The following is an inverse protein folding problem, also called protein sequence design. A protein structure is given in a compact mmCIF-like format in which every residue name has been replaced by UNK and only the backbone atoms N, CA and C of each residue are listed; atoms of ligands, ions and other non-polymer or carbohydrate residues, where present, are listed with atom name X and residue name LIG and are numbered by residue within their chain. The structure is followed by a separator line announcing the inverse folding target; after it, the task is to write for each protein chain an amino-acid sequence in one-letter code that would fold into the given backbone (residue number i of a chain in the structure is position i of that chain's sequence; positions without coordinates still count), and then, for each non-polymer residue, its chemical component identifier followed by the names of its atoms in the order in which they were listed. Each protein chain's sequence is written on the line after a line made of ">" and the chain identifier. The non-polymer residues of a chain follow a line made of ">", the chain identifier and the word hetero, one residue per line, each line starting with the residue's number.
data_IF_912551463812
#
_entry.id   IF_912551463812
#
_cell.length_a   1.000
_cell.length_b   1.000
_cell.length_c   1.000
_cell.angle_alpha   90.00
_cell.angle_beta   90.00
_cell.angle_gamma   90.00
#
_symmetry.space_group_name_H-M   'P 1'
#
loop_
_entity.id
_entity.type
_entity.pdbx_description
1 polymer ?
#
# COMPACT_ATOMS: atom_id res chain seq x y z
N UNK A 1 -27.19 1.45 -21.47
CA UNK A 1 -28.43 0.91 -21.10
C UNK A 1 -28.11 0.13 -19.80
N UNK A 2 -27.68 0.42 -18.66
CA UNK A 2 -27.29 -0.47 -17.08
C UNK A 2 -28.68 -1.75 -17.44
N UNK A 3 -28.16 -2.84 -17.42
CA UNK A 3 -28.54 -4.11 -16.39
C UNK A 3 -29.02 -3.83 -15.00
N UNK A 4 -30.28 -3.62 -15.20
CA UNK A 4 -30.86 -3.75 -13.17
C UNK A 4 -30.28 -5.12 -13.06
N UNK A 5 -30.05 -5.36 -11.86
CA UNK A 5 -29.39 -6.56 -11.60
C UNK A 5 -30.51 -7.06 -10.40
N UNK A 6 -30.93 -7.76 -9.94
CA UNK A 6 -32.19 -8.71 -9.50
C UNK A 6 -32.10 -8.08 -8.63
N UNK A 7 -33.40 -7.91 -7.58
CA UNK A 7 -33.25 -7.36 -5.99
C UNK A 7 -32.84 -7.95 -4.82
N UNK A 8 -31.44 -8.20 -4.68
CA UNK A 8 -30.88 -8.15 -3.87
C UNK A 8 -30.15 -7.80 -2.98
N UNK A 9 -29.97 -7.64 -1.56
CA UNK A 9 -29.40 -6.21 -0.73
C UNK A 9 -27.99 -6.40 -0.76
N UNK A 10 -27.16 -5.25 -1.16
CA UNK A 10 -26.07 -4.72 -1.17
C UNK A 10 -25.44 -5.49 -0.83
N UNK A 11 -24.63 -6.63 -1.56
CA UNK A 11 -22.87 -6.94 -0.87
C UNK A 11 -22.19 -5.98 0.22
N UNK A 12 -22.25 -6.24 1.71
CA UNK A 12 -21.20 -5.95 2.89
C UNK A 12 -20.43 -6.54 2.88
N UNK A 13 -19.18 -5.44 3.10
CA UNK A 13 -17.34 -5.79 2.94
C UNK A 13 -16.95 -4.89 4.07
N UNK A 14 -16.39 -6.23 4.84
CA UNK A 14 -15.61 -5.31 5.88
C UNK A 14 -13.90 -5.37 5.39
N UNK A 15 -13.67 -4.12 5.23
CA UNK A 15 -12.14 -4.04 5.46
C UNK A 15 -11.46 -3.98 6.67
N UNK A 16 -10.22 -4.34 6.39
CA UNK A 16 -9.21 -3.88 7.39
C UNK A 16 -8.32 -3.48 6.81
N UNK A 17 -7.29 -2.10 7.51
CA UNK A 17 -6.32 -1.87 7.15
C UNK A 17 -5.36 -0.76 8.45
N UNK A 18 -4.38 -1.13 8.21
CA UNK A 18 -3.43 -0.62 9.42
C UNK A 18 -3.75 1.12 9.20
N UNK A 19 -3.72 1.62 7.62
CA UNK A 19 -3.86 3.23 7.56
C UNK A 19 -5.23 3.48 7.05
N UNK A 20 -5.70 4.62 7.13
CA UNK A 20 -6.61 5.05 6.72
C UNK A 20 -6.79 6.81 6.58
N UNK A 21 -6.89 7.92 6.21
CA UNK A 21 -7.17 9.13 6.52
C UNK A 21 -7.76 9.48 7.59
N UNK A 22 -7.00 10.24 8.27
CA UNK A 22 -6.10 11.16 8.06
C UNK A 22 -4.57 10.81 8.47
N UNK A 23 -4.51 9.19 9.26
CA UNK A 23 -3.03 8.70 9.50
C UNK A 23 -2.29 7.53 8.09
N UNK A 24 -2.34 7.90 7.05
CA UNK A 24 -1.91 7.28 5.94
C UNK A 24 -0.02 7.64 6.52
N UNK A 25 0.65 6.68 5.84
CA UNK A 25 2.41 6.61 6.07
C UNK A 25 2.53 6.28 4.73
N UNK A 26 1.93 5.34 3.70
CA UNK A 26 2.43 5.25 2.43
C UNK A 26 1.41 4.66 1.49
N UNK A 27 1.29 3.84 0.40
CA UNK A 27 0.82 3.84 -0.48
C UNK A 27 -0.72 3.03 -0.16
N UNK A 28 -0.34 1.83 0.57
CA UNK A 28 -1.47 1.34 1.00
C UNK A 28 -2.75 1.60 1.91
N UNK A 29 -2.49 2.58 2.35
CA UNK A 29 -3.38 3.71 2.97
C UNK A 29 -4.40 4.11 1.86
N UNK A 30 -3.23 5.10 0.81
CA UNK A 30 -4.10 5.35 -0.12
C UNK A 30 -4.78 4.12 -1.03
N UNK A 31 -4.35 3.29 -1.26
CA UNK A 31 -5.21 2.13 -2.16
C UNK A 31 -6.57 1.94 -1.15
N UNK A 32 -6.52 1.88 0.05
CA UNK A 32 -7.69 1.42 1.11
C UNK A 32 -8.62 2.43 0.63
N UNK A 33 -8.44 3.79 1.01
CA UNK A 33 -9.05 5.29 0.88
C UNK A 33 -9.81 5.34 -0.20
N UNK A 34 -9.09 4.72 -2.11
CA UNK A 34 -9.53 5.10 -2.84
C UNK A 34 -10.77 3.54 -3.36
N UNK A 35 -10.04 2.73 -2.99
CA UNK A 35 -10.92 1.37 -3.43
C UNK A 35 -12.20 1.36 -2.14
N UNK A 36 -12.10 1.84 -1.24
CA UNK A 36 -13.64 1.37 -0.15
C UNK A 36 -14.62 2.71 -0.86
N UNK A 37 -14.18 3.60 -1.17
CA UNK A 37 -15.30 5.07 -1.70
C UNK A 37 -15.56 4.66 -3.21
N UNK A 38 -14.48 3.99 -3.87
CA UNK A 38 -15.36 3.20 -5.52
C UNK A 38 -16.27 2.31 -5.36
N UNK A 39 -15.85 1.26 -3.70
CA UNK A 39 -16.61 0.23 -3.67
C UNK A 39 -18.08 0.62 -3.05
N UNK A 40 -18.67 1.41 -2.16
CA UNK A 40 -19.24 2.43 -1.47
C UNK A 40 -20.53 2.90 -2.55
N UNK A 41 -20.31 3.14 -3.85
CA UNK A 41 -21.22 2.97 -4.56
C UNK A 41 -22.19 2.09 -5.13
N UNK A 42 -21.20 0.68 -5.16
CA UNK A 42 -21.64 -0.58 -5.23
C UNK A 42 -21.85 -1.59 -4.24
N UNK A 43 -21.38 -1.55 -2.89
CA UNK A 43 -21.55 -2.22 -1.80
C UNK A 43 -21.89 -1.85 -0.78
N UNK A 44 -21.73 -2.41 0.31
CA UNK A 44 -21.93 -1.19 2.01
C UNK A 44 -20.58 -1.58 2.55
N UNK A 45 -19.55 -0.84 2.95
CA UNK A 45 -18.52 -0.95 3.37
C UNK A 45 -18.09 -0.55 4.36
N UNK A 46 -17.56 -1.18 5.34
CA UNK A 46 -17.07 -1.07 6.31
C UNK A 46 -15.54 -0.83 6.43
N UNK A 47 -14.92 0.25 7.13
CA UNK A 47 -13.18 0.22 6.90
C UNK A 47 -12.95 -0.04 8.50
N UNK A 48 -12.29 -0.79 8.78
CA UNK A 48 -11.60 -1.12 10.37
C UNK A 48 -10.28 -0.30 10.20
N UNK A 49 -9.90 0.75 10.90
CA UNK A 49 -8.00 1.10 10.67
C UNK A 49 -7.55 1.03 12.14
N UNK A 50 -6.46 1.09 12.27
CA UNK A 50 -5.52 1.68 13.23
C UNK A 50 -5.69 3.30 13.74
N UNK A 51 -5.68 3.59 14.71
CA UNK A 51 -5.88 5.34 15.31
C UNK A 51 -7.55 5.46 15.94
N UNK A 52 -7.89 6.35 15.46
CA UNK A 52 -9.09 7.58 15.92
C UNK A 52 -9.94 7.60 14.51
N UNK A 53 -9.67 7.53 13.39
CA UNK A 53 -9.98 7.74 12.62
C UNK A 53 -11.44 7.29 12.66
N UNK A 54 -12.90 8.07 12.21
CA UNK A 54 -14.36 8.16 12.34
C UNK A 54 -15.04 8.70 11.35
N UNK A 55 -15.79 8.04 10.44
CA UNK A 55 -16.74 8.86 9.44
C UNK A 55 -17.60 7.77 8.88
N UNK A 56 -18.63 8.34 8.77
CA UNK A 56 -19.65 7.91 8.03
C UNK A 56 -20.30 8.74 6.99
N UNK A 57 -20.58 8.16 5.72
CA UNK A 57 -20.69 8.44 4.44
C UNK A 57 -21.52 7.85 3.98
N UNK A 58 -22.67 7.80 2.73
CA UNK A 58 -23.15 6.99 2.36
C UNK A 58 -22.46 6.07 1.37
N UNK A 59 -22.66 4.40 2.14
CA UNK A 59 -21.97 3.59 1.68
C UNK A 59 -21.16 3.05 2.31
N UNK A 60 -20.40 3.85 3.12
CA UNK A 60 -19.08 4.05 3.67
C UNK A 60 -19.11 4.35 5.03
N UNK A 61 -18.35 3.68 6.06
CA UNK A 61 -17.97 3.24 7.48
C UNK A 61 -16.70 3.66 7.46
N UNK A 62 -16.10 4.33 8.13
CA UNK A 62 -14.97 4.09 8.97
C UNK A 62 -14.92 3.95 10.58
N UNK A 63 -14.24 2.72 10.89
CA UNK A 63 -13.85 3.02 12.54
C UNK A 63 -12.42 2.73 12.38
N UNK A 64 -12.19 3.34 13.62
CA UNK A 64 -10.00 3.24 14.63
C UNK A 64 -10.69 2.65 15.24
N UNK A 65 -9.33 1.84 15.44
CA UNK A 65 -9.05 1.23 16.53
C UNK A 65 -7.47 1.61 17.41
N UNK A 66 -7.48 2.13 18.46
CA UNK A 66 -6.10 2.10 18.61
C UNK A 66 -5.76 0.68 19.69
N UNK A 67 -4.41 0.81 19.64
CA UNK A 67 -3.82 -0.41 20.26
C UNK A 67 -4.26 -0.75 21.68
N UNK A 68 -3.76 -1.64 22.32
CA UNK A 68 -4.35 -1.63 23.74
C UNK A 68 -3.28 -1.10 24.79
N UNK A 69 -3.70 -0.15 25.30
CA UNK A 69 -2.74 0.74 26.46
C UNK A 69 -1.60 0.21 27.25
N UNK A 70 -2.08 -1.76 27.71
CA UNK A 70 -1.15 -2.20 27.75
C UNK A 70 -0.12 -2.77 27.54
N UNK A 71 -0.07 -2.97 26.00
CA UNK A 71 0.48 -3.15 24.94
C UNK A 71 1.18 -2.21 23.97
N UNK A 72 0.50 -1.31 23.83
CA UNK A 72 1.44 -0.17 23.71
C UNK A 72 2.32 0.11 24.32
N UNK A 73 3.50 0.81 24.31
CA UNK A 73 4.73 0.85 25.26
C UNK A 73 4.70 1.67 25.55
N UNK A 74 5.13 2.70 26.05
CA UNK A 74 5.21 4.43 26.61
C UNK A 74 5.59 4.73 25.43
N UNK A 75 4.76 6.02 25.05
CA UNK A 75 5.26 7.27 24.24
C UNK A 75 6.67 7.56 24.36
N UNK A 76 7.26 8.08 22.91
CA UNK A 76 8.94 8.76 23.33
C UNK A 76 8.16 10.09 24.52
N UNK A 77 9.20 9.82 25.34
CA UNK A 77 8.60 11.23 26.55
C UNK A 77 7.86 10.91 27.58
N UNK A 78 6.89 9.56 27.67
CA UNK A 78 6.02 8.84 29.01
C UNK A 78 7.10 8.32 29.61
N UNK A 79 7.55 8.57 31.32
CA UNK A 79 7.34 7.91 31.57
C UNK A 79 6.24 7.41 32.62
N UNK A 80 6.55 5.51 32.93
CA UNK A 80 5.46 4.88 33.39
C UNK A 80 5.39 5.06 34.90
N UNK A 81 3.91 5.38 35.20
CA UNK A 81 3.81 6.09 36.48
C UNK A 81 4.49 5.42 37.77
N UNK A 82 4.67 3.61 37.00
CA UNK A 82 5.01 2.68 38.18
C UNK A 82 6.66 2.90 38.80
N UNK A 83 7.61 3.61 37.90
CA UNK A 83 9.01 4.05 38.07
C UNK A 83 9.96 3.08 36.93
N UNK A 84 9.07 2.14 36.54
CA UNK A 84 9.86 1.38 36.04
C UNK A 84 10.81 1.70 34.67
N UNK A 85 12.01 1.32 34.54
CA UNK A 85 12.81 1.93 33.68
C UNK A 85 12.20 1.37 32.28
N UNK A 86 12.42 2.66 30.85
CA UNK A 86 12.34 2.44 28.95
C UNK A 86 12.65 0.78 29.41
N UNK A 87 11.92 -0.29 28.63
CA UNK A 87 12.54 -1.11 28.17
C UNK A 87 13.58 -1.18 26.98
N UNK A 88 14.79 -2.28 27.12
CA UNK A 88 16.06 -2.01 26.57
C UNK A 88 15.72 -2.10 25.25
N UNK A 89 17.01 -1.44 24.83
CA UNK A 89 16.67 -1.21 23.48
C UNK A 89 16.42 -2.54 22.30
N UNK A 90 16.57 -3.61 22.56
CA UNK A 90 16.02 -4.87 21.98
C UNK A 90 14.81 -5.04 22.16
N UNK A 91 14.03 -4.78 23.52
CA UNK A 91 12.45 -5.07 23.67
C UNK A 91 11.72 -4.16 22.80
N UNK A 92 12.07 -2.61 22.77
CA UNK A 92 11.41 -2.18 21.76
C UNK A 92 11.32 -2.25 20.40
N UNK A 93 12.24 -2.78 19.86
CA UNK A 93 12.12 -3.21 18.30
C UNK A 93 11.21 -3.70 18.05
N UNK A 94 10.46 -5.05 18.98
CA UNK A 94 9.38 -5.92 18.05
C UNK A 94 8.12 -5.45 18.86
N UNK A 95 8.00 -4.15 19.61
CA UNK A 95 6.82 -3.69 20.59
C UNK A 95 5.78 -3.29 19.25
N UNK A 96 6.05 -2.36 17.99
CA UNK A 96 5.18 -2.39 17.02
C UNK A 96 4.42 -3.48 16.41
N UNK A 97 4.81 -4.74 16.59
CA UNK A 97 4.15 -6.43 16.08
C UNK A 97 3.27 -6.42 16.99
N UNK A 98 4.01 -6.34 18.38
CA UNK A 98 2.54 -6.34 19.39
C UNK A 98 1.55 -5.45 19.68
N UNK A 99 1.79 -4.21 19.42
CA UNK A 99 1.04 -3.31 18.63
C UNK A 99 -0.24 -4.07 17.79
N UNK A 100 0.18 -4.31 16.77
CA UNK A 100 -0.50 -4.49 15.73
C UNK A 100 -1.69 -5.50 16.01
N UNK A 101 -1.01 -6.70 16.59
CA UNK A 101 -1.88 -7.97 16.87
C UNK A 101 -2.64 -7.46 17.86
N UNK A 102 -2.24 -6.22 18.79
CA UNK A 102 -3.44 -6.17 20.12
C UNK A 102 -4.35 -5.53 19.49
N UNK A 103 -4.09 -4.64 18.08
CA UNK A 103 -5.47 -3.98 17.37
C UNK A 103 -6.18 -4.63 16.12
N UNK A 104 -5.62 -5.89 16.13
CA UNK A 104 -6.37 -6.73 15.48
C UNK A 104 -7.46 -7.51 16.30
N UNK A 105 -7.08 -8.13 17.64
CA UNK A 105 -7.91 -8.39 18.63
C UNK A 105 -9.06 -7.90 18.79
N UNK A 106 -8.86 -6.17 18.93
CA UNK A 106 -10.09 -5.49 19.17
C UNK A 106 -10.63 -5.13 17.88
N UNK A 107 -10.26 -5.22 16.51
CA UNK A 107 -11.23 -5.27 15.40
C UNK A 107 -11.77 -6.52 15.10
N UNK A 108 -11.07 -7.83 16.02
CA UNK A 108 -12.03 -8.56 15.52
C UNK A 108 -13.61 -8.86 16.64
N UNK A 109 -13.10 -8.16 17.80
CA UNK A 109 -14.03 -8.48 19.01
C UNK A 109 -15.60 -7.97 18.88
N UNK A 110 -15.28 -6.62 18.04
CA UNK A 110 -16.45 -6.25 17.91
C UNK A 110 -17.36 -6.90 16.24
N UNK A 111 -18.48 -6.97 16.38
CA UNK A 111 -19.70 -7.58 15.88
C UNK A 111 -19.18 -7.38 14.34
N UNK A 112 -19.54 -8.49 13.53
CA UNK A 112 -19.22 -8.40 11.88
C UNK A 112 -20.43 -8.29 11.25
N UNK A 113 -21.20 -7.66 10.58
CA UNK A 113 -22.45 -7.70 9.49
C UNK A 113 -21.90 -7.63 8.32
N UNK A 114 -20.80 -8.98 7.79
CA UNK A 114 -20.28 -8.40 6.42
C UNK A 114 -20.55 -9.96 5.86
N UNK A 115 -20.29 -10.09 4.46
CA UNK A 115 -20.28 -11.60 3.62
C UNK A 115 -19.10 -11.54 3.12
N UNK A 116 -18.12 -10.92 3.10
CA UNK A 116 -16.61 -10.46 3.06
C UNK A 116 -15.48 -9.85 3.85
N UNK A 117 -14.74 -10.05 4.17
CA UNK A 117 -13.58 -9.55 5.25
C UNK A 117 -12.20 -9.48 4.10
N UNK A 118 -11.74 -8.28 3.78
CA UNK A 118 -10.83 -8.27 3.22
C UNK A 118 -9.64 -7.44 3.93
N UNK A 119 -8.20 -7.88 4.25
CA UNK A 119 -7.50 -7.94 4.83
C UNK A 119 -6.37 -7.08 3.70
N UNK A 120 -5.60 -5.73 4.48
CA UNK A 120 -4.59 -5.15 3.54
C UNK A 120 -3.42 -5.39 4.58
N UNK A 121 -2.35 -5.80 3.84
CA UNK A 121 -1.29 -6.21 4.18
C UNK A 121 -0.94 -7.36 5.53
N UNK A 122 0.16 -7.67 6.29
CA UNK A 122 0.31 -8.14 7.65
C UNK A 122 -0.34 -7.40 8.42
N UNK A 123 -0.08 -6.60 8.60
CA UNK A 123 -0.75 -5.09 9.82
C UNK A 123 -2.18 -6.39 10.71
N UNK A 124 -2.76 -6.27 9.45
CA UNK A 124 -4.22 -6.78 10.18
C UNK A 124 -4.50 -8.54 9.90
N UNK A 125 -3.28 -8.92 9.08
CA UNK A 125 -3.85 -10.50 8.87
C UNK A 125 -4.58 -10.96 10.17
N UNK A 126 -4.04 -10.92 11.32
CA UNK A 126 -4.67 -11.79 12.27
C UNK A 126 -6.37 -11.74 12.42
N UNK A 127 -6.29 -10.05 12.71
CA UNK A 127 -8.01 -9.50 12.87
C UNK A 127 -8.62 -10.82 11.39
N UNK A 128 -8.21 -10.57 10.48
CA UNK A 128 -8.91 -11.24 9.00
C UNK A 128 -8.86 -12.35 9.31
N UNK A 129 -7.78 -12.96 9.50
CA UNK A 129 -8.30 -14.44 10.27
C UNK A 129 -8.90 -15.03 10.94
N UNK A 130 -9.42 -13.77 12.29
CA UNK A 130 -10.54 -14.62 13.73
C UNK A 130 -11.39 -14.07 12.88
N UNK A 131 -11.85 -13.13 12.42
CA UNK A 131 -13.05 -12.73 11.20
C UNK A 131 -13.77 -13.89 10.58
N UNK A 132 -12.74 -14.15 9.59
CA UNK A 132 -13.57 -15.10 9.07
C UNK A 132 -13.41 -16.51 9.87
N UNK A 133 -12.84 -16.98 11.10
CA UNK A 133 -13.11 -18.37 12.38
C UNK A 133 -14.03 -18.19 13.09
N UNK A 134 -14.04 -16.91 13.19
CA UNK A 134 -15.46 -16.43 14.19
C UNK A 134 -16.88 -16.54 13.69
N UNK A 135 -16.64 -16.08 12.53
CA UNK A 135 -18.16 -15.34 11.59
C UNK A 135 -18.93 -16.28 10.91
N UNK A 136 -17.56 -17.24 10.23
CA UNK A 136 -17.68 -17.91 9.16
C UNK A 136 -17.92 -17.06 7.52
N UNK A 137 -17.08 -16.02 7.47
CA UNK A 137 -16.97 -15.48 6.29
C UNK A 137 -16.16 -15.65 5.78
N UNK A 138 -16.20 -15.36 4.20
CA UNK A 138 -14.51 -15.70 3.44
C UNK A 138 -13.74 -14.39 3.68
N UNK A 139 -12.04 -14.58 3.62
CA UNK A 139 -11.42 -14.05 3.71
C UNK A 139 -10.49 -14.01 2.19
N UNK A 140 -10.64 -12.22 1.81
CA UNK A 140 -9.16 -12.03 0.80
C UNK A 140 -8.21 -11.15 1.38
N UNK A 141 -7.69 -11.25 1.15
CA UNK A 141 -5.84 -10.45 1.17
C UNK A 141 -5.76 -10.15 0.48
N UNK A 142 -5.30 -8.65 -0.03
CA UNK A 142 -4.30 -7.56 -1.24
C UNK A 142 -2.86 -7.66 0.06
N UNK A 143 -1.67 -7.95 -1.17
CA UNK A 143 -0.57 -8.06 -0.51
C UNK A 143 -0.23 -7.05 -1.84
N UNK A 144 0.29 -5.60 -1.22
CA UNK A 144 0.86 -4.47 -1.12
C UNK A 144 2.68 -4.42 -1.16
N UNK A 145 3.29 -5.56 -0.21
CA UNK A 145 4.62 -5.65 -0.67
C UNK A 145 4.77 -7.18 0.26
N UNK A 146 5.65 -7.98 0.34
CA UNK A 146 6.42 -9.42 0.69
C UNK A 146 7.10 -9.23 1.88
N UNK A 147 6.81 -9.74 3.06
CA UNK A 147 8.17 -9.81 3.85
C UNK A 147 8.92 -10.57 3.38
N UNK A 148 9.41 -11.87 2.25
CA UNK A 148 10.21 -12.37 2.52
C UNK A 148 11.28 -11.43 1.01
N UNK A 149 10.98 -10.85 0.49
CA UNK A 149 10.96 -9.65 -0.49
C UNK A 149 11.76 -8.60 0.58
N UNK A 150 11.79 -8.37 1.64
CA UNK A 150 12.34 -7.02 2.73
C UNK A 150 13.27 -7.27 3.52
N UNK A 151 14.00 -8.41 3.45
CA UNK A 151 15.43 -8.49 4.95
C UNK A 151 15.62 -7.42 5.15
N UNK A 152 15.75 -6.31 5.09
CA UNK A 152 16.30 -5.05 5.72
C UNK A 152 15.14 -4.89 6.43
N UNK A 153 14.11 -5.14 6.53
CA UNK A 153 12.57 -5.27 7.82
C UNK A 153 13.03 -5.87 9.40
N UNK A 154 14.03 -6.46 8.70
CA UNK A 154 14.80 -7.44 9.98
C UNK A 154 15.73 -6.38 10.81
N UNK A 155 16.02 -4.98 10.23
CA UNK A 155 16.82 -4.62 11.29
C UNK A 155 16.02 -3.46 12.04
N UNK A 156 14.84 -2.85 11.19
CA UNK A 156 13.91 -2.12 11.73
C UNK A 156 13.12 -2.87 12.68
N UNK A 157 12.81 -3.93 12.73
CA UNK A 157 11.62 -4.78 13.18
C UNK A 157 12.27 -5.88 14.59
N UNK A 158 13.57 -5.53 14.48
CA UNK A 158 14.41 -6.96 14.78
C UNK A 158 13.28 -8.54 14.73
N UNK A 159 13.29 -8.83 16.33
CA UNK A 159 12.35 -10.74 16.03
C UNK A 159 11.27 -10.31 15.67
N UNK A 160 10.58 -8.95 15.91
CA UNK A 160 9.34 -8.52 15.23
C UNK A 160 8.91 -8.77 13.91
N UNK A 161 9.66 -8.86 13.15
CA UNK A 161 10.06 -9.40 11.46
C UNK A 161 9.68 -10.80 11.45
N UNK A 162 10.14 -11.93 12.60
CA UNK A 162 9.64 -13.17 12.59
C UNK A 162 7.90 -13.14 12.60
N UNK A 163 7.33 -12.09 13.69
CA UNK A 163 5.98 -12.11 13.52
C UNK A 163 5.39 -11.49 12.53
N UNK A 164 5.73 -10.64 11.93
CA UNK A 164 4.96 -10.12 10.26
C UNK A 164 5.03 -11.01 9.55
N UNK A 165 6.36 -11.60 9.46
CA UNK A 165 6.51 -13.15 8.50
C UNK A 165 5.35 -13.87 8.63
N UNK A 166 5.38 -14.54 9.73
CA UNK A 166 4.74 -15.59 10.00
C UNK A 166 3.08 -14.99 10.10
N UNK A 167 2.68 -13.58 10.47
CA UNK A 167 1.14 -13.32 10.35
C UNK A 167 1.01 -13.16 8.56
N UNK A 168 2.08 -13.01 7.97
CA UNK A 168 1.35 -12.58 6.50
C UNK A 168 1.48 -14.03 6.11
N UNK A 169 1.99 -14.80 5.90
CA UNK A 169 2.21 -16.27 5.91
C UNK A 169 0.92 -17.20 6.30
N UNK A 170 0.48 -16.85 7.04
CA UNK A 170 -0.72 -17.34 8.21
C UNK A 170 -1.80 -16.98 7.17
N UNK A 171 -2.10 -15.55 6.85
CA UNK A 171 -2.89 -14.95 6.34
C UNK A 171 -3.43 -15.12 4.55
N UNK A 172 -1.83 -15.44 3.75
CA UNK A 172 -1.74 -15.52 2.57
C UNK A 172 -2.22 -16.99 2.31
N UNK A 173 -1.76 -17.84 3.37
CA UNK A 173 -2.23 -19.60 3.27
C UNK A 173 -3.56 -20.08 3.55
N UNK A 174 -3.93 -19.01 4.18
CA UNK A 174 -5.38 -19.38 5.03
C UNK A 174 -6.81 -18.49 3.84
N UNK A 175 -6.17 -17.33 3.25
CA UNK A 175 -7.37 -16.50 3.13
C UNK A 175 -7.90 -17.67 1.70
N UNK A 176 -9.20 -16.75 1.13
CA UNK A 176 -10.05 -17.84 0.43
C UNK A 176 -9.41 -17.45 -1.18
N UNK A 177 -9.29 -16.18 -1.39
CA UNK A 177 -8.59 -15.26 -2.52
C UNK A 177 -7.40 -14.44 -1.92
N UNK A 178 -6.59 -14.60 -2.58
CA UNK A 178 -5.18 -13.48 -2.69
C UNK A 178 -5.59 -12.37 -3.83
N UNK A 179 -5.30 -10.98 -3.52
CA UNK A 179 -5.31 -10.09 -4.25
C UNK A 179 -3.80 -9.61 -4.68
N UNK A 180 -3.03 -9.71 -5.75
CA UNK A 180 -1.41 -9.68 -6.07
C UNK A 180 -1.66 -7.93 -6.87
N UNK A 181 -1.06 -7.14 -6.39
CA UNK A 181 -0.86 -6.10 -7.12
C UNK A 181 -0.26 -5.78 -8.74
N UNK A 182 0.38 -6.89 -9.11
CA UNK A 182 0.88 -7.06 -9.77
C UNK A 182 1.38 -8.60 -10.66
N UNK A 183 1.59 -8.77 -12.08
CA UNK A 183 1.82 -10.17 -12.16
C UNK A 183 2.99 -10.90 -11.71
N UNK A 184 4.42 -9.50 -11.41
CA UNK A 184 5.37 -10.52 -10.66
C UNK A 184 5.12 -10.25 -9.22
N UNK A 185 4.38 -9.99 -8.82
CA UNK A 185 3.77 -9.72 -7.11
C UNK A 185 3.01 -11.55 -7.49
N UNK A 186 2.23 -11.55 -8.15
CA UNK A 186 1.79 -12.88 -8.12
C UNK A 186 2.40 -14.26 -8.62
N UNK A 187 3.94 -14.27 -9.14
CA UNK A 187 4.70 -15.17 -9.22
C UNK A 187 5.50 -14.99 -7.96
N UNK A 188 6.05 -13.84 -7.60
CA UNK A 188 6.32 -13.64 -5.93
C UNK A 188 5.44 -14.63 -4.91
N UNK A 189 4.77 -14.21 -5.04
CA UNK A 189 3.33 -15.05 -3.64
C UNK A 189 3.83 -16.39 -3.88
N UNK A 190 3.32 -17.21 -5.20
CA UNK A 190 3.38 -19.18 -5.20
C UNK A 190 4.88 -19.06 -5.57
N UNK A 191 6.22 -18.18 -4.99
CA UNK A 191 7.60 -18.42 -4.89
C UNK A 191 7.25 -19.39 -3.63
N UNK A 192 6.79 -18.23 -2.86
CA UNK A 192 6.96 -17.62 -1.22
C UNK A 192 5.92 -18.50 -0.30
N UNK A 193 4.77 -18.91 -0.68
CA UNK A 193 3.98 -19.58 -0.04
C UNK A 193 3.11 -20.76 -0.42
N UNK A 194 2.64 -21.02 0.55
CA UNK A 194 1.85 -22.94 -0.17
C UNK A 194 0.21 -22.18 -0.23
N UNK A 195 0.15 -21.26 -1.78
CA UNK A 195 -0.95 -21.18 -2.02
C UNK A 195 -1.12 -21.79 -3.39
N UNK A 196 -3.16 -22.37 -3.75
CA UNK A 196 -3.02 -22.83 -5.03
C UNK A 196 -3.10 -21.08 -6.01
N UNK A 197 -2.65 -21.68 -7.14
CA UNK A 197 -2.57 -20.51 -7.95
C UNK A 197 -3.70 -19.92 -8.32
N UNK A 198 -4.89 -20.77 -8.58
CA UNK A 198 -6.26 -20.41 -8.90
C UNK A 198 -6.88 -19.52 -7.76
N UNK A 199 -6.64 -19.21 -6.61
CA UNK A 199 -6.60 -18.63 -5.78
C UNK A 199 -6.34 -17.03 -5.57
N UNK A 200 -4.98 -17.00 -6.21
CA UNK A 200 -4.29 -15.69 -6.31
C UNK A 200 -4.59 -15.35 -7.56
N UNK A 201 -4.99 -13.70 -7.78
CA UNK A 201 -5.79 -12.84 -8.70
C UNK A 201 -4.92 -11.66 -8.42
N UNK A 202 -4.39 -11.36 -10.01
CA UNK A 202 -3.82 -10.14 -10.08
C UNK A 202 -5.01 -8.78 -10.35
N UNK A 203 -4.78 -8.05 -9.23
CA UNK A 203 -5.42 -6.71 -9.38
C UNK A 203 -4.84 -5.54 -8.95
N UNK A 204 -4.70 -5.12 -10.21
CA UNK A 204 -3.25 -3.14 -9.79
C UNK A 204 -4.16 -2.01 -9.18
N UNK A 205 -3.46 -1.83 -8.37
CA UNK A 205 -3.94 -0.70 -8.03
C UNK A 205 -4.30 0.56 -9.16
N UNK A 206 -5.35 1.85 -8.73
CA UNK A 206 -6.02 2.68 -9.30
C UNK A 206 -5.16 4.24 -8.96
N UNK A 207 -5.61 4.74 -9.65
CA UNK A 207 -5.21 6.58 -9.53
C UNK A 207 -6.62 7.16 -10.15
N UNK A 208 -6.34 8.45 -8.68
CA UNK A 208 -7.77 9.41 -9.32
C UNK A 208 -6.96 10.33 -10.38
N UNK A 209 -7.06 9.93 -11.63
CA UNK A 209 -6.90 10.94 -12.67
C UNK A 209 -8.15 12.52 -12.52
N UNK A 210 -8.83 12.72 -11.55
CA UNK A 210 -9.58 13.86 -11.52
C UNK A 210 -8.55 14.44 -10.42
N UNK A 211 -7.90 13.97 -9.71
CA UNK A 211 -6.86 14.42 -8.71
C UNK A 211 -5.42 14.96 -9.22
N UNK A 212 -5.37 13.93 -9.97
CA UNK A 212 -3.54 13.73 -10.87
C UNK A 212 -4.18 14.38 -11.78
N UNK A 213 -4.14 15.57 -12.09
CA UNK A 213 -4.33 16.15 -13.96
C UNK A 213 -3.33 17.00 -14.08
N UNK A 214 -3.04 16.99 -15.26
CA UNK A 214 -2.04 18.20 -15.62
C UNK A 214 -2.86 19.89 -14.96
N UNK A 215 -1.91 20.56 -14.47
CA UNK A 215 -2.98 22.17 -13.86
C UNK A 215 -1.42 23.50 -14.66
N UNK A 216 -2.11 24.31 -14.89
CA UNK A 216 -1.15 25.65 -15.32
C UNK A 216 -0.61 26.10 -13.97
N UNK A 217 -1.20 25.88 -12.45
CA UNK A 217 -0.96 26.50 -11.92
C UNK A 217 0.56 26.25 -11.04
N UNK A 218 1.54 26.98 -11.12
CA UNK A 218 2.77 26.80 -10.69
C UNK A 218 3.47 27.77 -9.27
N UNK A 219 2.15 27.74 -8.21
CA UNK A 219 2.36 28.64 -7.37
C UNK A 219 3.43 27.97 -6.41
N UNK A 220 3.39 26.50 -6.22
CA UNK A 220 3.93 25.67 -5.64
C UNK A 220 5.20 25.31 -5.98
N UNK A 221 5.79 25.93 -6.85
CA UNK A 221 6.81 25.74 -7.82
C UNK A 221 7.43 27.31 -7.07
N UNK A 222 7.16 28.27 -7.09
CA UNK A 222 7.48 29.80 -6.29
C UNK A 222 8.03 29.38 -5.12
N UNK A 223 6.64 28.91 -4.56
CA UNK A 223 6.83 28.66 -3.02
C UNK A 223 8.23 27.96 -2.67
N UNK A 224 8.78 26.69 -3.31
CA UNK A 224 9.44 25.82 -2.66
C UNK A 224 11.09 26.29 -3.83
N UNK A 225 10.76 27.33 -4.41
CA UNK A 225 12.27 28.09 -5.19
C UNK A 225 12.57 26.65 -6.36
N UNK A 226 11.66 25.91 -7.30
CA UNK A 226 11.82 25.06 -8.17
C UNK A 226 12.19 25.92 -9.54
N UNK A 227 12.91 25.87 -10.38
CA UNK A 227 13.29 26.50 -11.74
C UNK A 227 12.88 25.22 -12.54
N UNK A 228 12.49 25.56 -13.65
CA UNK A 228 11.94 24.42 -14.70
C UNK A 228 13.44 25.34 -15.97
N UNK A 229 13.82 24.07 -16.39
CA UNK A 229 13.21 22.38 -16.20
C UNK A 229 14.16 21.94 -15.05
N UNK A 230 13.29 20.77 -14.57
CA UNK A 230 13.80 20.07 -13.64
C UNK A 230 13.38 18.17 -13.96
N UNK A 231 14.15 18.12 -13.36
CA UNK A 231 13.68 16.23 -13.08
C UNK A 231 13.54 16.13 -11.70
N UNK A 232 12.45 15.17 -11.43
CA UNK A 232 11.40 14.95 -10.33
C UNK A 232 11.63 13.74 -9.82
N UNK A 233 11.76 13.33 -8.44
CA UNK A 233 11.57 12.61 -8.11
C UNK A 233 10.68 12.68 -6.45
N UNK A 234 9.60 11.39 -6.33
CA UNK A 234 8.30 10.97 -5.61
C UNK A 234 8.81 10.15 -4.58
N UNK A 235 8.95 10.20 -3.42
CA UNK A 235 8.52 9.57 -2.43
C UNK A 235 9.19 9.30 -1.41
N UNK A 236 9.38 8.29 -0.69
CA UNK A 236 9.63 8.21 0.52
C UNK A 236 11.49 7.57 0.48
N UNK A 237 12.01 8.45 1.34
CA UNK A 237 13.92 7.88 1.53
C UNK A 237 13.80 6.67 1.95
N UNK A 238 14.21 5.90 1.35
CA UNK A 238 14.20 4.07 1.54
C UNK A 238 15.41 3.44 0.56
N UNK A 239 16.46 2.63 0.77
CA UNK A 239 17.43 1.80 0.19
C UNK A 239 16.29 1.24 -1.28
N UNK A 240 15.11 0.71 -1.25
CA UNK A 240 13.94 0.42 -1.71
C UNK A 240 13.99 1.12 -3.07
N UNK A 241 13.95 3.02 -2.91
CA UNK A 241 13.23 3.77 -3.49
C UNK A 241 14.28 4.14 -4.98
N UNK A 242 16.04 3.26 -4.31
CA UNK A 242 16.81 3.76 -5.20
C UNK A 242 17.42 5.25 -5.24
N UNK A 243 17.24 5.70 -4.16
CA UNK A 243 17.40 7.60 -4.76
C UNK A 243 18.79 7.85 -4.50
N UNK A 244 19.77 6.98 -4.34
CA UNK A 244 21.52 7.21 -3.90
C UNK A 244 21.76 7.05 -5.92
N UNK A 245 21.67 5.91 -6.43
CA UNK A 245 21.40 5.94 -7.66
C UNK A 245 21.29 6.60 -8.82
N UNK A 246 19.58 7.66 -8.21
CA UNK A 246 19.45 8.79 -8.64
C UNK A 246 20.30 10.23 -8.58
N UNK A 247 20.98 9.88 -7.24
CA UNK A 247 22.06 11.17 -6.99
C UNK A 247 23.29 11.08 -7.94
N UNK A 248 23.53 9.81 -8.35
CA UNK A 248 25.12 9.17 -9.44
C UNK A 248 24.66 9.46 -10.44
N UNK A 249 23.38 8.93 -11.03
CA UNK A 249 23.00 9.05 -12.35
C UNK A 249 22.82 10.74 -12.74
N UNK A 250 22.22 11.82 -11.87
CA UNK A 250 22.13 13.20 -11.97
C UNK A 250 23.33 13.83 -12.13
N UNK A 251 24.38 13.18 -11.67
CA UNK A 251 25.95 14.03 -11.85
C UNK A 251 26.04 13.94 -13.33
N UNK A 252 25.29 13.39 -14.05
CA UNK A 252 25.96 13.80 -15.91
C UNK A 252 24.33 14.39 -16.02
N UNK A 253 24.10 15.23 -15.24
CA UNK A 253 22.77 16.05 -16.05
C UNK A 253 23.45 17.63 -16.92
N UNK A 254 22.66 18.00 -17.59
CA UNK A 254 22.53 19.15 -18.11
C UNK A 254 23.31 20.29 -16.89
N UNK A 255 23.93 21.30 -17.25
CA UNK A 255 24.26 22.03 -16.48
C UNK A 255 23.33 23.13 -15.84
N UNK A 256 22.34 23.42 -16.41
CA UNK A 256 20.66 24.11 -16.20
C UNK A 256 19.40 23.07 -16.31
N UNK A 257 19.98 21.60 -15.92
CA UNK A 257 18.54 20.85 -15.85
C UNK A 257 18.79 20.74 -14.20
N UNK A 258 17.58 21.05 -12.92
CA UNK A 258 17.36 20.72 -11.33
C UNK A 258 16.71 19.67 -11.54
N UNK A 259 17.36 18.88 -10.50
CA UNK A 259 16.73 17.67 -10.08
C UNK A 259 16.28 17.83 -8.48
N UNK A 260 14.79 17.69 -8.37
CA UNK A 260 14.14 18.18 -7.13
C UNK A 260 13.66 17.09 -6.55
N UNK A 261 14.03 16.57 -5.50
CA UNK A 261 13.42 15.69 -5.10
C UNK A 261 12.42 15.77 -3.71
N UNK A 262 11.05 15.25 -4.18
CA UNK A 262 10.20 15.49 -3.46
C UNK A 262 9.92 14.48 -2.40
N UNK A 263 10.71 14.32 -0.97
CA UNK A 263 11.21 12.73 -0.44
C UNK A 263 10.87 13.45 0.88
N UNK A 264 10.24 12.24 1.36
CA UNK A 264 10.44 12.46 3.02
C UNK A 264 10.41 11.21 3.76
N UNK A 265 10.56 11.14 5.00
CA UNK A 265 10.40 10.00 6.26
C UNK A 265 11.37 9.16 5.47
N UNK A 266 12.35 9.59 5.92
CA UNK A 266 13.82 7.83 5.86
C UNK A 266 13.55 7.52 6.58
N UNK A 267 13.57 6.04 6.29
CA UNK A 267 13.55 4.75 7.34
C UNK A 267 14.28 4.54 8.22
N UNK A 268 15.61 5.18 8.27
CA UNK A 268 16.59 5.42 9.45
C UNK A 268 17.27 6.67 9.73
N UNK A 269 17.40 7.20 10.34
CA UNK A 269 18.18 8.14 10.71
C UNK A 269 19.68 8.79 10.01
N UNK A 270 20.12 7.21 9.95
CA UNK A 270 21.61 7.12 9.12
C UNK A 270 21.11 7.19 7.86
N UNK A 271 20.10 7.01 7.06
CA UNK A 271 19.79 6.88 5.64
C UNK A 271 19.56 8.63 5.46
N UNK A 272 18.58 9.34 6.21
CA UNK A 272 18.45 10.49 6.31
C UNK A 272 19.16 11.44 6.13
N UNK A 273 20.61 11.21 7.20
CA UNK A 273 21.89 11.92 7.40
C UNK A 273 22.94 11.90 6.29
N UNK A 274 22.68 10.54 5.69
CA UNK A 274 23.61 10.56 4.04
C UNK A 274 23.07 11.51 2.99
N UNK A 275 21.63 10.74 2.72
CA UNK A 275 21.19 11.77 1.74
C UNK A 275 21.25 13.24 2.11
N UNK A 276 21.24 13.61 3.34
CA UNK A 276 21.74 14.94 3.42
C UNK A 276 22.82 15.94 2.83
N UNK A 277 23.85 14.67 3.71
CA UNK A 277 25.32 14.35 3.03
C UNK A 277 25.31 14.83 1.38
N UNK A 278 24.81 13.94 0.61
CA UNK A 278 24.73 13.83 -0.57
C UNK A 278 24.36 15.19 -1.66
N UNK A 279 23.36 15.73 -1.23
CA UNK A 279 22.76 16.50 -1.77
C UNK A 279 23.75 17.81 -0.93
N UNK A 280 23.92 17.78 -0.07
CA UNK A 280 25.03 19.35 0.06
C UNK A 280 26.15 19.11 -0.78
N UNK A 281 26.26 18.34 -1.50
CA UNK A 281 27.65 17.92 -2.73
C UNK A 281 27.10 18.71 -4.18
N UNK A 282 25.56 18.71 -3.89
CA UNK A 282 24.85 19.09 -5.29
C UNK A 282 24.40 19.96 -5.68
N UNK A 283 24.55 21.03 -6.12
CA UNK A 283 24.07 22.58 -5.78
C UNK A 283 22.67 22.34 -6.62
N UNK A 284 22.60 21.74 -7.96
CA UNK A 284 21.43 21.74 -8.35
C UNK A 284 20.00 20.55 -8.19
N UNK A 285 20.51 19.97 -6.94
CA UNK A 285 19.56 19.29 -6.18
C UNK A 285 19.20 20.37 -5.11
N UNK A 286 17.17 19.96 -5.14
CA UNK A 286 16.16 20.92 -5.08
C UNK A 286 15.69 19.93 -4.11
N UNK A 287 15.98 19.51 -2.43
CA UNK A 287 15.53 18.97 -1.82
C UNK A 287 13.91 19.09 -0.48
N UNK A 288 12.89 18.81 -1.39
CA UNK A 288 11.82 19.02 -0.41
C UNK A 288 11.42 18.15 0.64
N UNK A 289 12.27 18.19 1.82
CA UNK A 289 11.73 17.35 2.95
C UNK A 289 10.72 17.93 3.98
N UNK A 290 9.41 17.50 3.11
CA UNK A 290 8.10 17.91 4.06
C UNK A 290 6.96 17.06 2.84
N UNK A 291 5.62 16.86 3.70
CA UNK A 291 4.79 16.29 3.26
C UNK A 291 3.84 17.11 2.39
N UNK A 292 4.47 17.00 1.48
CA UNK A 292 3.35 17.78 0.30
C UNK A 292 1.89 18.12 0.25
N UNK A 293 0.92 19.09 0.13
CA UNK A 293 -0.40 18.47 0.10
C UNK A 293 -0.78 18.19 -1.91
N UNK A 294 -1.39 17.28 -2.04
CA UNK A 294 -2.06 16.57 -3.14
C UNK A 294 -1.69 17.55 -4.15
N UNK A 295 -1.81 18.79 -4.59
CA UNK A 295 -2.17 19.73 -5.38
C UNK A 295 -0.84 20.64 -5.47
N UNK A 296 -0.15 20.75 -4.49
CA UNK A 296 1.45 20.89 -4.86
C UNK A 296 2.24 19.88 -5.21
N UNK A 297 1.84 18.69 -5.24
CA UNK A 297 2.52 17.36 -6.18
C UNK A 297 1.77 17.26 -7.40
N UNK A 298 0.65 17.88 -7.59
CA UNK A 298 0.17 17.73 -8.89
C UNK A 298 0.94 18.73 -9.81
N UNK A 299 1.16 20.36 -8.95
CA UNK A 299 1.81 21.19 -9.54
C UNK A 299 3.38 20.56 -10.13
N UNK A 300 3.96 20.11 -9.21
CA UNK A 300 5.53 19.57 -9.13
C UNK A 300 5.00 18.41 -10.49
N UNK A 301 4.44 17.37 -10.58
CA UNK A 301 4.56 16.59 -11.28
C UNK A 301 3.88 17.56 -12.75
N UNK A 302 3.16 18.12 -12.76
CA UNK A 302 2.99 18.78 -14.47
C UNK A 302 3.40 19.54 -14.87
N UNK A 303 4.66 20.63 -14.41
CA UNK A 303 5.99 21.05 -14.57
C UNK A 303 7.12 20.29 -14.39
N UNK A 304 7.09 18.99 -14.56
CA UNK A 304 8.84 18.66 -14.63
C UNK A 304 9.07 18.19 -15.82
N UNK A 305 10.23 18.39 -16.50
CA UNK A 305 10.37 17.93 -17.67
C UNK A 305 10.51 16.34 -17.75
N UNK A 306 10.53 15.79 -16.84
CA UNK A 306 11.15 14.42 -16.59
C UNK A 306 10.53 13.64 -14.85
N UNK A 307 10.10 12.83 -14.98
CA UNK A 307 9.59 12.20 -13.84
C UNK A 307 10.62 10.61 -13.68
N UNK A 308 11.33 10.32 -12.52
CA UNK A 308 12.67 9.48 -12.48
C UNK A 308 11.94 8.48 -11.41
N UNK A 309 11.72 7.35 -11.48
CA UNK A 309 11.82 6.31 -10.32
C UNK A 309 12.53 5.10 -10.55
N UNK A 310 13.65 5.75 -9.55
CA UNK A 310 14.85 4.81 -9.45
C UNK A 310 15.01 3.18 -8.49
N UNK A 311 13.36 3.08 -8.41
CA UNK A 311 13.19 1.79 -7.34
C UNK A 311 14.40 0.22 -7.81
N UNK A 312 14.38 -0.22 -6.64
CA UNK A 312 15.16 -1.16 -6.94
C UNK A 312 14.40 -2.56 -6.61
N UNK A 313 13.09 -2.06 -5.61
CA UNK A 313 12.16 -3.04 -5.22
C UNK A 313 10.73 -2.50 -5.29
N UNK A 314 9.91 -2.67 -6.41
CA UNK A 314 8.95 -1.82 -6.25
C UNK A 314 7.14 -2.77 -6.78
N UNK A 315 6.62 -3.16 -5.59
CA UNK A 315 5.80 -3.75 -6.28
C UNK A 315 4.14 -3.70 -6.90
N UNK A 316 4.33 -2.30 -7.03
CA UNK A 316 3.13 -1.65 -8.43
C UNK A 316 4.01 -0.56 -8.87
N UNK A 317 4.01 0.26 -7.89
CA UNK A 317 4.72 1.86 -8.47
C UNK A 317 3.56 2.88 -8.70
N UNK A 318 2.68 3.44 -7.86
CA UNK A 318 1.85 4.14 -7.67
C UNK A 318 2.46 5.44 -8.08
N UNK A 319 3.33 6.10 -8.09
CA UNK A 319 3.71 7.03 -8.56
C UNK A 319 3.88 7.19 -9.86
N UNK A 320 4.26 6.65 -10.65
CA UNK A 320 4.52 6.20 -11.63
C UNK A 320 3.15 6.58 -12.39
N UNK A 321 1.92 6.00 -11.81
CA UNK A 321 0.79 6.46 -12.29
C UNK A 321 0.55 8.05 -12.39
N UNK A 322 0.43 8.20 -10.71
CA UNK A 322 0.20 9.91 -10.55
C UNK A 322 0.72 10.37 -11.67
N UNK A 323 2.48 10.38 -11.98
CA UNK A 323 3.15 11.15 -13.15
C UNK A 323 2.47 11.55 -14.27
N UNK A 324 2.33 9.64 -14.83
CA UNK A 324 1.60 9.85 -16.35
C UNK A 324 0.12 10.24 -16.26
N UNK A 325 -0.56 10.19 -15.05
CA UNK A 325 -2.07 11.39 -14.67
C UNK A 325 -1.54 12.11 -15.09
N UNK A 326 -0.61 12.79 -14.82
CA UNK A 326 -0.09 14.52 -14.71
C UNK A 326 -0.04 14.45 -16.47
N UNK A 327 0.05 13.92 -17.39
CA UNK A 327 0.66 13.52 -18.53
C UNK A 327 2.67 13.90 -18.52
N UNK A 328 3.06 13.68 -17.64
CA UNK A 328 4.44 13.85 -17.65
C UNK A 328 5.60 12.85 -18.06
N UNK A 329 6.26 12.93 -18.67
CA UNK A 329 7.13 11.79 -19.11
C UNK A 329 8.19 10.93 -18.14
N UNK A 330 7.93 9.66 -18.09
CA UNK A 330 8.67 8.64 -16.85
C UNK A 330 9.75 7.95 -17.54
N UNK A 331 10.72 8.50 -16.70
CA UNK A 331 11.65 7.31 -16.81
C UNK A 331 11.82 6.36 -15.78
N UNK A 332 12.36 4.94 -15.61
CA UNK A 332 11.73 4.15 -14.69
C UNK A 332 12.64 2.70 -14.60
N UNK A 333 12.95 2.41 -13.54
CA UNK A 333 13.46 0.91 -13.51
C UNK A 333 12.25 -0.30 -14.12
N UNK A 334 13.15 -1.14 -14.45
CA UNK A 334 11.92 -2.56 -14.95
C UNK A 334 12.23 -3.33 -13.85
N UNK A 335 11.01 -2.80 -13.10
CA UNK A 335 11.07 -3.81 -11.71
C UNK A 335 9.62 -3.82 -11.13
N UNK A 336 9.53 -5.37 -10.95
CA UNK A 336 8.06 -5.45 -10.21
C UNK A 336 6.96 -4.96 -11.21
N UNK A 337 5.83 -4.35 -10.57
CA UNK A 337 4.72 -3.75 -11.66
C UNK A 337 5.02 -2.83 -12.10
N UNK A 338 5.94 -2.07 -12.23
CA UNK A 338 6.83 -1.03 -12.78
C UNK A 338 6.34 -1.34 -14.17
N UNK A 339 7.16 -2.38 -14.55
CA UNK A 339 7.13 -3.10 -15.94
C UNK A 339 5.23 -3.04 -16.49
N UNK A 340 4.49 -3.24 -15.71
CA UNK A 340 3.14 -3.30 -16.31
C UNK A 340 2.14 -1.75 -16.03
N UNK A 341 2.82 -1.13 -15.81
CA UNK A 341 2.54 0.21 -15.52
C UNK A 341 3.27 1.16 -16.81
N UNK A 342 4.62 0.95 -16.56
CA UNK A 342 5.64 1.68 -18.18
C UNK A 342 5.62 0.72 -18.92
N UNK A 343 5.06 0.58 -20.47
CA UNK A 343 5.56 0.53 -21.80
C UNK A 343 6.23 1.13 -21.93
N UNK A 344 7.65 0.59 -22.37
CA UNK A 344 8.76 0.76 -23.16
C UNK A 344 8.43 1.79 -24.42
N UNK A 345 8.96 3.02 -24.47
CA UNK A 345 9.02 3.51 -25.91
C UNK A 345 7.64 3.93 -26.14
N UNK A 346 6.82 3.76 -25.58
CA UNK A 346 5.53 3.62 -26.21
C UNK A 346 4.63 5.14 -25.04
N UNK A 347 5.08 4.43 -23.54
CA UNK A 347 4.48 5.72 -22.03
C UNK A 347 5.38 6.21 -21.53
N UNK A 348 7.00 5.77 -21.37
CA UNK A 348 7.69 5.88 -20.44
C UNK A 348 9.30 4.88 -21.48
N UNK A 349 10.28 5.28 -20.35
CA UNK A 349 11.35 4.66 -21.04
C UNK A 349 11.34 3.67 -19.53
N UNK A 350 11.95 1.91 -20.03
CA UNK A 350 12.63 1.19 -18.63
C UNK A 350 14.07 1.06 -18.91
N UNK A 351 14.66 1.10 -17.67
CA UNK A 351 15.90 0.75 -17.37
C UNK A 351 16.32 -0.26 -16.88
N UNK A 352 17.63 -0.95 -16.82
CA UNK A 352 17.59 -2.13 -15.86
C UNK A 352 17.80 -1.51 -14.20
N UNK A 353 17.25 -2.03 -13.37
CA UNK A 353 17.70 -1.53 -11.87
C UNK A 353 18.95 -1.91 -11.71
N UNK A 354 19.61 -0.62 -10.63
CA UNK A 354 20.91 -0.66 -9.74
C UNK A 354 21.69 -0.31 -11.24
N UNK A 355 21.66 0.24 -11.93
CA UNK A 355 22.42 0.68 -13.41
C UNK A 355 22.46 2.17 -13.25
N UNK A 356 23.09 3.17 -12.24
CA UNK A 356 22.64 4.70 -12.77
C UNK A 356 23.21 5.30 -14.16
N UNK A 357 24.54 4.60 -15.02
CA UNK A 357 24.92 4.56 -15.82
C UNK A 357 23.87 4.55 -16.94
N UNK A 358 23.18 3.74 -16.81
CA UNK A 358 21.90 3.59 -18.00
C UNK A 358 20.68 4.23 -17.70
N UNK A 359 20.54 4.59 -16.25
CA UNK A 359 19.28 5.67 -15.73
C UNK A 359 20.18 7.18 -15.90
N UNK A 360 21.27 7.42 -15.87
CA UNK A 360 21.85 8.85 -16.44
C UNK A 360 21.18 8.94 -18.30
N UNK A 361 21.69 7.87 -19.01
CA UNK A 361 21.17 7.83 -20.55
C UNK A 361 20.19 8.61 -20.63
N UNK A 362 19.12 7.26 -19.94
CA UNK A 362 18.16 7.99 -20.66
C UNK A 362 17.26 8.93 -20.33
N UNK A 363 17.74 9.06 -18.89
CA UNK A 363 17.21 10.98 -18.78
C UNK A 363 17.67 11.63 -19.42
N UNK A 364 19.37 11.46 -20.11
CA UNK A 364 19.47 12.56 -20.74
C UNK A 364 18.94 12.68 -22.38
N UNK A 365 18.97 11.13 -22.91
CA UNK A 365 17.68 11.07 -24.29
C UNK A 365 16.44 11.81 -24.21
N UNK A 366 15.83 11.37 -23.06
CA UNK A 366 14.46 12.08 -22.48
C UNK A 366 14.85 13.81 -22.68
N UNK A 367 15.31 14.28 -22.15
CA UNK A 367 15.50 15.71 -22.10
C UNK A 367 16.29 16.30 -23.38
N UNK A 368 16.70 15.25 -24.36
CA UNK A 368 17.55 16.70 -25.54
C UNK A 368 16.14 15.67 -26.93
N UNK A 369 15.13 15.26 -26.45
CA UNK A 369 13.92 15.00 -27.31
C UNK A 369 12.66 15.27 -26.61
N UNK A 370 12.31 16.71 -26.22
CA UNK A 370 10.98 17.24 -25.74
C UNK A 370 9.66 16.96 -26.32
N UNK A 371 9.88 16.89 -27.31
CA UNK A 371 8.42 16.45 -28.08
C UNK A 371 7.90 15.15 -27.94
N UNK A 372 9.19 14.45 -28.72
CA UNK A 372 9.05 12.81 -27.97
C UNK A 372 8.54 12.24 -26.85
N UNK A 373 9.31 13.16 -25.53
CA UNK A 373 9.23 12.50 -23.85
C UNK A 373 7.77 13.49 -23.70
N UNK A 374 6.97 15.15 -24.20
CA UNK A 374 5.75 14.88 -24.27
C UNK A 374 5.12 14.04 -24.82
N UNK A 375 4.98 13.55 -25.84
CA UNK A 375 4.28 12.13 -26.77
C UNK A 375 4.19 10.74 -25.89
N UNK A 376 4.99 10.72 -25.36
CA UNK A 376 5.31 9.46 -24.18
C UNK A 376 3.97 10.06 -22.75
N UNK A 377 4.01 10.95 -22.50
CA UNK A 377 3.57 11.56 -21.35
C UNK A 377 2.45 11.33 -21.64
N UNK A 378 1.79 12.36 -22.64
CA UNK A 378 0.57 11.95 -22.96
C UNK A 378 -0.01 10.16 -23.64
N UNK A 379 0.55 9.30 -24.13
CA UNK A 379 0.00 8.14 -24.05
C UNK A 379 0.00 7.41 -23.04
N UNK A 380 0.99 7.99 -21.57
CA UNK A 380 1.23 7.39 -20.42
C UNK A 380 -0.52 7.99 -19.89
N UNK A 381 -0.68 9.10 -20.13
CA UNK A 381 -2.28 9.27 -19.64
C UNK A 381 -3.18 8.71 -20.00
N UNK A 382 -3.39 8.32 -21.25
CA UNK A 382 -4.47 8.06 -21.64
C UNK A 382 -4.58 6.13 -21.75
N UNK A 383 -3.72 6.24 -21.08
CA UNK A 383 -3.07 4.38 -20.64
C UNK A 383 -3.33 4.30 -19.01
N UNK A 384 -3.44 5.44 -18.27
CA UNK A 384 -4.16 5.67 -17.32
C UNK A 384 -5.70 5.76 -16.99
N UNK A 385 -5.59 6.54 -17.86
CA UNK A 385 -7.45 6.81 -17.55
C UNK A 385 -8.29 5.67 -18.42
N UNK A 386 -7.81 4.59 -19.51
CA UNK A 386 -8.34 3.70 -19.92
C UNK A 386 -7.87 2.18 -19.15
N UNK A 387 -6.93 2.19 -17.61
CA UNK A 387 -6.80 1.02 -17.43
C UNK A 387 -7.11 0.88 -15.78
N UNK A 388 -6.70 2.07 -15.27
CA UNK A 388 -5.98 2.45 -13.78
C UNK A 388 -6.85 2.96 -13.49
N UNK A 389 -8.55 3.19 -13.66
CA UNK A 389 -9.37 3.70 -12.95
C UNK A 389 -10.14 3.14 -11.44
N UNK A 390 -10.30 4.04 -10.69
CA UNK A 390 -10.99 3.21 -9.28
C UNK A 390 -12.21 2.83 -9.59
N UNK A 391 -12.64 3.12 -10.51
CA UNK A 391 -14.23 2.54 -10.99
C UNK A 391 -13.73 0.84 -11.38
N UNK A 392 -12.78 0.54 -12.24
CA UNK A 392 -12.59 -0.33 -13.17
C UNK A 392 -11.62 -1.76 -11.88
N UNK A 393 -11.05 -0.90 -11.00
CA UNK A 393 -10.53 -1.96 -9.73
C UNK A 393 -11.18 -2.37 -8.77
N UNK A 394 -12.47 -1.50 -8.42
CA UNK A 394 -13.08 -1.89 -7.91
C UNK A 394 -14.29 -3.08 -8.57
N UNK A 395 -14.62 -2.84 -9.45
CA UNK A 395 -15.09 -3.89 -10.75
C UNK A 395 -14.68 -4.79 -9.72
N UNK A 396 -13.31 -5.45 -10.72
CA UNK A 396 -12.48 -6.22 -10.55
C UNK A 396 -12.44 -7.22 -8.81
N UNK A 397 -12.16 -6.14 -8.18
CA UNK A 397 -12.30 -6.36 -6.50
C UNK A 397 -13.61 -6.77 -6.63
N UNK A 398 -14.86 -6.57 -6.73
CA UNK A 398 -16.16 -6.92 -6.49
C UNK A 398 -16.35 -8.66 -6.76
N UNK A 399 -15.88 -9.02 -8.38
CA UNK A 399 -15.59 -9.93 -8.89
C UNK A 399 -14.77 -10.76 -7.99
N UNK A 400 -13.75 -10.66 -7.30
CA UNK A 400 -12.82 -11.19 -6.39
C UNK A 400 -13.81 -12.26 -5.01
N UNK A 401 -14.69 -10.90 -4.75
CA UNK A 401 -15.68 -11.11 -3.57
C UNK A 401 -16.21 -12.13 -3.64
N UNK A 402 -16.98 -11.95 -5.18
CA UNK A 402 -18.45 -12.96 -5.45
C UNK A 402 -17.74 -14.46 -5.21
N UNK A 403 -16.37 -14.44 -6.29
CA UNK A 403 -15.65 -15.65 -5.99
C UNK A 403 -15.37 -16.28 -5.05
N UNK A 404 -14.83 -15.42 -4.14
CA UNK A 404 -14.40 -16.06 -2.47
C UNK A 404 -15.72 -16.16 -1.81
N UNK A 405 -16.67 -15.93 -1.71
CA UNK A 405 -18.10 -16.22 -0.85
C UNK A 405 -18.73 -16.81 -1.78
N UNK A 406 -18.53 -17.48 -3.39
CA UNK A 406 -18.71 -18.80 -3.55
C UNK A 406 -17.86 -20.07 -3.24
N UNK A 407 -16.81 -19.55 -3.35
CA UNK A 407 -15.86 -20.78 -2.88
C UNK A 407 -15.53 -21.36 -1.44
N UNK A 408 -15.70 -20.19 -0.24
CA UNK A 408 -16.09 -20.89 0.96
C UNK A 408 -17.38 -21.03 1.36
N UNK A 409 -18.66 -21.10 0.17
CA UNK A 409 -19.91 -21.92 0.68
C UNK A 409 -19.73 -23.46 -0.01
N UNK A 410 -18.56 -23.52 -1.09
CA UNK A 410 -18.16 -24.93 -1.12
C UNK A 410 -17.80 -25.68 -0.83
N UNK A 411 -16.39 -24.98 0.45
CA UNK A 411 -15.78 -25.77 1.39
C UNK A 411 -16.37 -26.36 2.10
N UNK A 412 -16.27 -28.21 2.48
CA UNK A 412 -16.91 -28.42 3.69
C UNK A 412 -16.62 -27.25 5.02
N UNK A 413 -17.30 -27.81 5.94
CA UNK A 413 -17.30 -26.96 7.01
C UNK A 413 -16.02 -27.42 7.72
N UNK A 414 -15.12 -26.98 8.32
CA UNK A 414 -13.46 -27.37 8.57
C UNK A 414 -13.63 -28.34 9.95
N UNK A 415 -14.88 -27.93 10.85
CA UNK A 415 -15.53 -28.25 11.92
C UNK A 415 -17.19 -28.98 11.55
N UNK A 416 -17.08 -30.51 12.13
CA UNK A 416 -18.79 -30.62 11.51
C UNK A 416 -19.86 -30.19 12.52
N UNK A 417 -20.95 -29.69 12.22
CA UNK A 417 -21.84 -28.92 12.92
C UNK A 417 -22.30 -29.44 14.08
N UNK A 418 -21.99 -30.63 14.77
CA UNK A 418 -22.21 -31.09 15.76
C UNK A 418 -21.28 -31.13 17.01
N UNK A 419 -20.27 -30.74 16.92
CA UNK A 419 -19.35 -29.84 17.59
C UNK A 419 -19.62 -28.47 18.22
N UNK A 420 -20.43 -27.92 17.17
CA UNK A 420 -20.82 -26.62 17.65
C UNK A 420 -22.21 -26.58 18.07
N UNK A 421 -23.12 -26.95 17.92
CA UNK A 421 -23.95 -27.14 18.83
C UNK A 421 -24.08 -27.95 19.88
N UNK A 422 -23.41 -27.06 21.15
CA UNK A 422 -23.49 -27.58 22.78
C UNK A 422 -24.33 -27.82 23.21
N UNK A 423 -24.67 -29.39 23.14
CA UNK A 423 -26.21 -29.94 23.90
C UNK A 423 -25.04 -29.83 25.21
N UNK A 424 -26.54 -29.03 26.14
CA UNK A 424 -26.07 -28.48 27.32
C UNK A 424 -25.94 -30.02 27.96
N UNK A 425 -25.12 -30.67 28.98
CA UNK A 425 -24.98 -31.99 29.66
C UNK A 425 -26.60 -31.77 30.41
N UNK A 426 -27.64 -32.72 30.26
CA UNK A 426 -28.16 -32.85 31.36
C UNK A 426 -27.17 -33.96 32.28
N UNK A 427 -26.96 -32.83 33.38
CA UNK A 427 -26.64 -33.59 35.02
C UNK A 427 -27.61 -33.79 35.50
N UNK A 428 -27.76 -35.07 34.92
CA UNK A 428 -29.00 -36.04 35.86
C UNK A 428 -28.53 -35.91 37.46
N UNK A 429 -29.23 -35.36 38.23
CA UNK A 429 -28.88 -35.33 40.05
C UNK A 429 -29.76 -36.33 40.35
N UNK A 430 -29.16 -37.36 40.23
CA UNK A 430 -29.45 -38.82 41.35
C UNK A 430 -29.00 -37.94 42.30
N UNK A 431 -29.66 -37.40 43.83
CA UNK A 431 -29.12 -37.28 44.97
C UNK A 431 -29.33 -38.79 45.33
N UNK A 432 -28.43 -39.29 46.51
CA UNK A 432 -28.31 -40.56 46.93
C UNK A 432 -29.35 -40.74 48.32
N UNK A 433 -30.53 -41.57 47.92
CA UNK A 433 -31.31 -41.99 48.93
C UNK A 433 -30.62 -42.72 49.78
N UNK A 434 -31.31 -42.30 51.10
CA UNK A 434 -31.11 -43.24 52.25
C UNK A 434 -29.85 -44.12 52.61
#
# INVERSE_FOLDING_TARGET
>A
MAASDEGGAPLRVLMLSREYPPHVYGGAGVVVEHLSRALAGRAAVEVRCFGDAERSEPGLRVRGYPAWDRLAGPRPGESREDGSRPAEMGEARYAPALEALSTDLLMARDRVDADVVHSHTWYVALAGLLVRALFDIPLVVTLHSLEPLRPWKAEQLGRGYEVSSWAERAAVEGADRVIAVSAQMREDVLAHFSVDAGRVRVIHNGVDAGIFQHTERRDALDRHGIRTPYVLFVGRISEQKGIFHLLEAAASLPPDIQLVLCATAPDTPELGARLAAAVAQLPRVRWLNAMLPPEDVVQLYSHAALFVCPSVYEPFGLINLEAMACGTPVVATAVGGIREVVVHDETGWLVPPTDPPALAAAMRAALAQPERAAALGRAGRRRVESRFSWERIAELTLEVYRDAIAAHRSTPARYPPTLLRGGSPHVDRQGPRA
#
